data_IF_817606050429
#
_entry.id   IF_817606050429
#
_cell.length_a   1.000
_cell.length_b   1.000
_cell.length_c   1.000
_cell.angle_alpha   90.00
_cell.angle_beta   90.00
_cell.angle_gamma   90.00
#
_symmetry.space_group_name_H-M   'P 1'
#
loop_
_entity.id
_entity.type
_entity.pdbx_description
1 polymer ?
#
# COMPACT_ATOMS: atom_id res chain seq x y z
N UNK A 1 -18.47 -5.20 -40.33
CA UNK A 1 -19.63 -5.07 -39.74
C UNK A 1 -19.61 -3.78 -38.72
N UNK A 2 -20.03 -2.80 -39.16
CA UNK A 2 -20.20 -1.58 -38.33
C UNK A 2 -21.64 -1.15 -38.10
N UNK A 3 -21.96 -2.08 -37.11
CA UNK A 3 -23.47 -1.62 -36.27
C UNK A 3 -23.46 -0.32 -35.29
N UNK A 4 -24.35 0.10 -35.71
CA UNK A 4 -24.17 1.36 -35.14
C UNK A 4 -23.94 1.27 -33.14
N UNK A 5 -23.50 1.65 -32.78
CA UNK A 5 -23.02 1.33 -31.43
C UNK A 5 -23.50 1.88 -30.02
N UNK A 6 -24.41 2.49 -30.64
CA UNK A 6 -25.55 3.61 -29.68
C UNK A 6 -26.54 3.00 -29.93
N UNK A 7 -26.74 1.59 -30.17
CA UNK A 7 -28.05 0.71 -29.74
C UNK A 7 -27.47 -0.55 -28.63
N UNK A 8 -26.20 -0.03 -28.10
CA UNK A 8 -26.05 -1.30 -26.56
C UNK A 8 -26.70 -0.83 -25.98
N UNK A 9 -26.56 -1.93 -24.91
CA UNK A 9 -26.64 -1.86 -23.10
C UNK A 9 -25.57 -0.87 -23.06
N UNK A 10 -25.84 0.39 -22.70
CA UNK A 10 -24.73 1.21 -21.62
C UNK A 10 -23.77 0.62 -20.58
N UNK A 11 -22.62 0.21 -20.27
CA UNK A 11 -22.36 0.34 -18.79
C UNK A 11 -20.92 1.35 -19.12
N UNK A 12 -21.06 2.71 -18.04
CA UNK A 12 -20.29 3.86 -18.20
C UNK A 12 -19.56 3.30 -16.51
N UNK A 13 -18.13 3.33 -17.01
CA UNK A 13 -17.22 2.45 -16.17
C UNK A 13 -16.73 4.00 -15.89
N UNK A 14 -16.54 4.30 -14.55
CA UNK A 14 -16.13 5.18 -13.76
C UNK A 14 -15.31 5.23 -12.51
N UNK A 15 -14.01 6.15 -12.46
CA UNK A 15 -13.07 5.69 -10.77
C UNK A 15 -14.28 6.01 -9.57
N UNK A 16 -14.33 4.77 -8.74
CA UNK A 16 -15.83 4.67 -7.80
C UNK A 16 -15.45 6.04 -7.02
N UNK A 17 -17.03 6.15 -6.97
CA UNK A 17 -17.77 7.85 -6.07
C UNK A 17 -16.97 8.26 -4.87
N UNK A 18 -16.72 9.28 -4.90
CA UNK A 18 -16.49 9.42 -3.72
C UNK A 18 -14.43 9.67 -3.42
N UNK A 19 -13.47 9.09 -4.86
CA UNK A 19 -12.42 8.95 -5.40
C UNK A 19 -12.19 10.05 -6.59
N UNK A 20 -10.86 10.09 -6.46
CA UNK A 20 -10.32 11.22 -7.62
C UNK A 20 -9.22 10.28 -8.03
N UNK A 21 -9.24 9.94 -9.53
CA UNK A 21 -8.11 8.94 -9.82
C UNK A 21 -6.77 9.55 -10.22
N UNK A 22 -5.07 8.98 -10.31
CA UNK A 22 -4.27 9.41 -10.44
C UNK A 22 -4.57 10.64 -12.37
N UNK A 23 -5.48 9.60 -12.68
CA UNK A 23 -5.46 10.01 -14.38
C UNK A 23 -5.84 11.85 -14.04
N UNK A 24 -6.84 11.78 -13.44
CA UNK A 24 -7.80 13.04 -12.83
C UNK A 24 -6.72 14.54 -12.73
N UNK A 25 -6.02 14.14 -11.40
CA UNK A 25 -4.91 14.84 -10.72
C UNK A 25 -3.88 15.43 -12.00
N UNK A 26 -3.71 14.32 -12.96
CA UNK A 26 -2.40 14.64 -13.83
C UNK A 26 -3.09 15.30 -15.14
N UNK A 27 -4.58 14.95 -15.47
CA UNK A 27 -4.74 15.63 -16.75
C UNK A 27 -5.26 17.26 -16.06
N UNK A 28 -5.50 17.53 -14.72
CA UNK A 28 -5.78 18.45 -14.52
C UNK A 28 -4.71 19.43 -14.60
N UNK A 29 -3.94 19.22 -14.26
CA UNK A 29 -2.83 19.69 -13.84
C UNK A 29 -2.28 19.92 -15.31
N UNK A 30 -2.22 19.64 -16.43
CA UNK A 30 -2.06 19.87 -17.22
C UNK A 30 -2.63 20.94 -18.66
N UNK A 31 -4.40 20.84 -17.90
CA UNK A 31 -5.27 21.68 -18.50
C UNK A 31 -4.45 23.26 -17.74
N UNK A 32 -4.53 23.14 -16.79
CA UNK A 32 -3.80 24.19 -15.69
C UNK A 32 -3.09 25.12 -16.29
N UNK A 33 -1.77 24.00 -17.13
CA UNK A 33 -0.64 24.78 -17.39
C UNK A 33 -0.90 25.35 -18.65
N UNK A 34 -2.44 24.57 -19.75
CA UNK A 34 -1.90 25.50 -20.87
C UNK A 34 -2.91 26.60 -20.56
N UNK A 35 -3.26 27.23 -19.32
CA UNK A 35 -4.04 28.25 -18.94
C UNK A 35 -5.07 28.23 -18.68
N UNK A 36 -5.88 26.98 -18.83
CA UNK A 36 -7.75 26.70 -18.39
C UNK A 36 -7.93 27.01 -17.21
N UNK A 37 -7.13 27.93 -15.90
CA UNK A 37 -7.61 27.25 -14.83
C UNK A 37 -8.85 27.46 -14.28
N UNK A 38 -9.86 27.73 -14.87
CA UNK A 38 -11.83 27.78 -15.04
C UNK A 38 -11.84 25.88 -14.88
N UNK A 39 -11.12 25.46 -15.17
CA UNK A 39 -11.84 23.99 -15.20
C UNK A 39 -11.02 23.77 -13.74
N UNK A 40 -12.31 23.00 -12.82
CA UNK A 40 -11.63 22.34 -11.86
C UNK A 40 -11.29 20.94 -11.58
N UNK A 41 -11.88 20.48 -12.38
CA UNK A 41 -11.15 19.32 -12.66
C UNK A 41 -11.56 18.42 -13.75
N UNK A 42 -10.88 17.76 -14.61
CA UNK A 42 -11.08 16.80 -15.28
C UNK A 42 -11.25 15.07 -14.75
N UNK A 43 -12.32 14.15 -15.15
CA UNK A 43 -11.84 13.31 -14.81
C UNK A 43 -12.26 11.87 -16.18
N UNK A 44 -11.95 11.14 -16.69
CA UNK A 44 -12.02 9.89 -18.01
C UNK A 44 -13.08 8.42 -17.05
N UNK A 45 -13.69 8.20 -17.84
CA UNK A 45 -14.29 7.17 -17.85
C UNK A 45 -14.43 6.44 -19.00
N UNK A 46 -14.56 4.83 -19.22
CA UNK A 46 -15.18 3.77 -20.34
C UNK A 46 -16.58 3.88 -20.79
N UNK A 47 -16.80 4.07 -22.10
CA UNK A 47 -18.08 3.69 -21.84
C UNK A 47 -18.32 2.58 -22.76
N UNK A 48 -18.85 1.26 -22.74
CA UNK A 48 -18.86 -0.05 -23.05
C UNK A 48 -20.48 -0.20 -23.60
N UNK A 49 -20.47 -0.31 -24.72
CA UNK A 49 -21.78 -0.97 -25.14
C UNK A 49 -22.47 -2.03 -25.59
N UNK A 50 -22.93 -3.01 -24.83
CA UNK A 50 -23.14 -4.41 -24.84
C UNK A 50 -24.01 -4.47 -25.81
N UNK A 51 -23.74 -5.47 -27.18
CA UNK A 51 -24.96 -5.34 -28.28
C UNK A 51 -25.24 -6.96 -28.01
N UNK A 52 -26.16 -7.29 -28.13
CA UNK A 52 -26.63 -9.10 -28.88
C UNK A 52 -27.53 -9.39 -30.11
N UNK A 53 -27.26 -10.04 -30.62
CA UNK A 53 -27.91 -10.62 -31.99
C UNK A 53 -29.46 -10.16 -31.82
N UNK A 54 -30.27 -10.45 -30.47
CA UNK A 54 -31.54 -10.11 -29.95
C UNK A 54 -31.89 -8.92 -29.56
N UNK A 55 -32.83 -7.80 -30.23
CA UNK A 55 -33.51 -6.91 -29.82
C UNK A 55 -33.99 -6.97 -28.21
N UNK A 56 -33.48 -7.64 -27.26
CA UNK A 56 -34.30 -7.90 -26.30
C UNK A 56 -33.31 -7.07 -25.51
N UNK A 57 -33.83 -6.29 -24.07
CA UNK A 57 -33.02 -5.88 -23.45
C UNK A 57 -32.26 -6.74 -22.23
N UNK A 58 -30.97 -6.93 -21.93
CA UNK A 58 -30.06 -7.21 -20.87
C UNK A 58 -31.03 -7.15 -20.00
N UNK A 59 -31.65 -8.07 -19.25
CA UNK A 59 -32.43 -8.03 -17.39
C UNK A 59 -31.53 -7.56 -15.98
N UNK A 60 -31.37 -7.59 -15.45
CA UNK A 60 -30.55 -6.79 -14.30
C UNK A 60 -29.55 -7.91 -14.08
N UNK A 61 -29.49 -9.44 -14.46
CA UNK A 61 -28.76 -10.61 -13.84
C UNK A 61 -27.93 -10.29 -14.83
N UNK A 62 -27.50 -10.47 -16.11
CA UNK A 62 -27.06 -10.54 -17.08
C UNK A 62 -26.40 -8.65 -17.08
N UNK A 63 -27.20 -7.91 -16.88
CA UNK A 63 -26.17 -6.88 -16.60
C UNK A 63 -25.08 -7.11 -15.30
N UNK A 64 -25.62 -7.37 -14.17
CA UNK A 64 -24.59 -7.83 -13.33
C UNK A 64 -23.63 -8.27 -13.93
N UNK A 65 -23.91 -9.50 -14.38
CA UNK A 65 -22.58 -10.57 -14.29
C UNK A 65 -21.77 -9.87 -15.45
N UNK A 66 -22.20 -9.00 -16.29
CA UNK A 66 -21.21 -8.32 -18.16
C UNK A 66 -20.80 -7.23 -17.04
N UNK A 67 -21.02 -6.51 -15.97
CA UNK A 67 -20.77 -5.55 -15.43
C UNK A 67 -19.25 -5.98 -14.47
N UNK A 68 -19.23 -7.37 -14.19
CA UNK A 68 -18.44 -7.81 -13.09
C UNK A 68 -17.25 -8.14 -13.91
N UNK A 69 -17.06 -8.25 -15.12
CA UNK A 69 -15.86 -8.17 -16.35
C UNK A 69 -15.65 -7.51 -17.12
N UNK A 70 -16.20 -6.18 -16.67
CA UNK A 70 -15.84 -4.87 -17.44
C UNK A 70 -15.26 -3.35 -16.05
N UNK A 71 -15.39 -3.90 -15.08
CA UNK A 71 -14.97 -3.16 -14.31
C UNK A 71 -13.93 -3.43 -12.68
N UNK A 72 -13.12 -3.17 -12.10
CA UNK A 72 -12.61 -3.10 -11.03
C UNK A 72 -13.77 -3.01 -9.38
N UNK A 73 -14.05 -3.67 -8.92
CA UNK A 73 -15.42 -3.82 -8.23
C UNK A 73 -14.55 -2.77 -6.80
N UNK A 74 -13.29 -2.84 -6.68
CA UNK A 74 -12.41 -2.09 -5.43
C UNK A 74 -12.33 -0.51 -5.82
N UNK A 75 -11.91 -0.28 -7.19
CA UNK A 75 -11.64 1.26 -7.52
C UNK A 75 -12.40 1.57 -8.52
N UNK A 76 -13.56 1.20 -9.14
CA UNK A 76 -14.49 1.27 -10.05
C UNK A 76 -15.66 1.58 -9.50
N UNK A 77 -16.90 2.19 -10.59
CA UNK A 77 -18.44 2.13 -10.38
C UNK A 77 -19.07 2.32 -11.92
N UNK A 78 -20.35 1.34 -11.75
CA UNK A 78 -20.85 1.12 -13.15
C UNK A 78 -22.14 2.22 -13.18
N UNK A 79 -21.84 3.29 -13.91
CA UNK A 79 -23.32 4.09 -14.36
C UNK A 79 -23.81 3.53 -15.52
N UNK A 80 -24.94 4.09 -15.23
CA UNK A 80 -26.21 3.31 -16.41
C UNK A 80 -26.41 4.22 -17.77
N UNK A 81 -25.92 5.55 -16.91
CA UNK A 81 -26.37 6.56 -17.99
C UNK A 81 -25.30 7.94 -17.80
N UNK A 82 -25.52 8.51 -18.80
CA UNK A 82 -24.47 9.70 -19.02
C UNK A 82 -24.50 11.04 -17.99
N UNK A 83 -26.28 11.19 -17.23
CA UNK A 83 -27.13 12.03 -16.66
C UNK A 83 -26.23 11.99 -15.46
N UNK A 84 -25.98 10.41 -15.33
CA UNK A 84 -25.41 10.48 -13.86
C UNK A 84 -23.78 10.79 -13.46
N UNK A 85 -22.94 10.75 -14.70
CA UNK A 85 -21.85 11.84 -14.37
C UNK A 85 -21.67 13.17 -13.40
N UNK A 86 -22.50 13.70 -13.08
CA UNK A 86 -22.21 14.46 -12.33
C UNK A 86 -22.23 14.09 -10.54
N UNK A 87 -22.21 12.57 -10.20
CA UNK A 87 -21.99 12.05 -9.17
C UNK A 87 -20.43 12.16 -9.26
N UNK A 88 -19.66 12.20 -10.24
CA UNK A 88 -18.22 12.03 -9.84
C UNK A 88 -17.44 13.51 -8.95
N UNK A 89 -18.67 15.01 -9.66
CA UNK A 89 -18.00 15.72 -9.24
C UNK A 89 -18.66 16.72 -7.58
N UNK A 90 -19.68 15.38 -7.27
CA UNK A 90 -20.59 16.56 -6.04
C UNK A 90 -19.40 16.64 -5.15
N UNK A 91 -19.74 17.95 -4.16
CA UNK A 91 -19.39 19.25 -3.54
C UNK A 91 -19.66 18.04 -2.14
N UNK A 92 -19.05 17.61 -0.79
CA UNK A 92 -19.26 17.00 0.48
C UNK A 92 -18.98 18.36 0.66
N UNK A 93 -19.57 18.58 1.96
CA UNK A 93 -19.75 19.67 3.41
C UNK A 93 -18.80 18.44 4.57
N UNK A 94 -17.70 19.38 4.67
CA UNK A 94 -17.17 18.83 5.96
C UNK A 94 -17.47 18.35 6.85
N UNK A 95 -17.24 17.32 7.72
CA UNK A 95 -18.22 16.95 8.92
C UNK A 95 -18.04 17.22 9.91
N UNK A 96 -18.78 17.58 11.06
CA UNK A 96 -17.98 17.67 12.16
C UNK A 96 -17.01 17.45 12.51
N UNK A 97 -16.83 17.57 13.66
CA UNK A 97 -15.47 16.90 15.05
C UNK A 97 -16.39 15.72 15.59
N UNK A 98 -16.17 14.66 16.00
CA UNK A 98 -16.77 13.85 16.62
C UNK A 98 -16.14 13.67 18.17
N UNK A 99 -16.92 13.34 18.91
CA UNK A 99 -16.75 13.71 20.78
C UNK A 99 -16.85 11.71 21.22
N UNK A 100 -16.30 11.24 21.47
CA UNK A 100 -16.68 9.86 22.56
C UNK A 100 -17.33 10.20 24.22
N UNK A 101 -18.26 10.10 24.39
CA UNK A 101 -18.97 10.71 25.60
C UNK A 101 -18.91 9.71 26.75
N UNK A 102 -17.51 9.66 27.02
CA UNK A 102 -16.80 8.72 28.24
C UNK A 102 -17.16 9.46 29.64
N UNK A 103 -17.79 10.89 29.65
CA UNK A 103 -18.05 11.09 30.79
C UNK A 103 -19.87 10.69 31.63
N UNK A 104 -20.26 10.74 30.66
CA UNK A 104 -21.63 10.09 30.69
C UNK A 104 -21.45 8.50 30.24
N UNK A 105 -20.69 8.17 29.36
CA UNK A 105 -20.54 6.68 29.11
C UNK A 105 -19.85 5.80 29.75
N UNK A 106 -18.80 6.24 30.33
CA UNK A 106 -17.77 5.63 31.21
C UNK A 106 -16.80 5.20 30.19
N UNK A 107 -15.73 4.11 30.29
CA UNK A 107 -15.24 3.02 29.59
C UNK A 107 -15.95 2.30 28.49
N UNK A 108 -17.21 1.67 28.98
CA UNK A 108 -18.12 1.24 27.80
C UNK A 108 -18.21 2.31 26.40
N UNK A 109 -18.32 3.51 26.33
CA UNK A 109 -18.38 4.75 25.25
C UNK A 109 -17.07 4.16 24.19
N UNK A 110 -16.02 4.45 25.07
CA UNK A 110 -14.43 4.15 24.97
C UNK A 110 -14.82 2.29 23.20
N UNK A 111 -15.27 1.28 24.57
CA UNK A 111 -15.29 -0.10 23.84
C UNK A 111 -16.45 -0.10 22.72
N UNK A 112 -17.39 0.64 22.66
CA UNK A 112 -18.40 1.46 21.56
C UNK A 112 -17.35 1.78 20.42
N UNK A 113 -16.50 2.55 20.69
CA UNK A 113 -16.07 3.42 19.86
C UNK A 113 -15.14 2.96 19.32
N UNK A 114 -14.52 1.95 19.73
CA UNK A 114 -13.02 0.92 19.41
C UNK A 114 -13.98 0.16 18.05
N UNK A 115 -15.48 -0.77 18.39
CA UNK A 115 -15.63 -1.33 17.60
C UNK A 115 -16.12 -0.41 16.21
N UNK A 116 -16.53 0.13 16.44
CA UNK A 116 -17.49 1.28 15.47
C UNK A 116 -16.61 2.14 14.52
N UNK A 117 -15.22 2.41 14.90
CA UNK A 117 -13.85 2.99 14.63
C UNK A 117 -13.43 2.59 14.00
N UNK A 118 -13.23 1.23 14.25
CA UNK A 118 -12.47 -0.36 14.10
C UNK A 118 -11.10 0.31 14.19
N UNK A 119 -10.53 0.54 15.40
CA UNK A 119 -9.84 0.53 15.97
C UNK A 119 -8.52 -0.03 16.88
N UNK A 120 -9.41 -1.15 16.90
CA UNK A 120 -8.71 -2.51 17.32
C UNK A 120 -7.11 -2.87 18.36
N UNK A 121 -7.94 -1.65 19.66
CA UNK A 121 -7.60 -1.30 20.74
C UNK A 121 -7.86 -2.50 21.99
N UNK A 122 -6.58 -3.13 22.66
CA UNK A 122 -6.54 -4.23 23.57
C UNK A 122 -7.54 -3.15 24.36
N UNK A 123 -7.47 -4.29 25.81
CA UNK A 123 -8.37 -3.99 27.01
C UNK A 123 -7.46 -2.84 27.63
N UNK A 124 -5.78 -3.23 27.74
CA UNK A 124 -5.54 -2.45 28.70
C UNK A 124 -5.25 -1.21 27.63
N UNK A 125 -4.98 -0.96 26.48
CA UNK A 125 -5.27 0.36 25.34
C UNK A 125 -6.49 1.07 25.73
N UNK A 126 -7.58 0.46 25.93
CA UNK A 126 -8.60 1.25 26.48
C UNK A 126 -8.81 1.64 28.09
N UNK A 127 -8.06 0.76 28.90
CA UNK A 127 -7.92 1.52 30.27
C UNK A 127 -6.74 2.61 30.77
N UNK A 128 -5.87 2.82 29.50
CA UNK A 128 -5.25 3.71 29.50
C UNK A 128 -5.58 5.04 29.21
N UNK A 129 -6.10 4.80 27.97
CA UNK A 129 -7.28 5.94 27.67
C UNK A 129 -7.97 6.38 28.57
N UNK A 130 -8.96 5.22 28.57
CA UNK A 130 -10.07 5.85 29.51
C UNK A 130 -9.07 6.56 31.00
N UNK A 131 -8.43 6.14 31.45
CA UNK A 131 -7.79 7.05 33.15
C UNK A 131 -6.64 8.37 32.41
N UNK A 132 -6.50 8.10 31.16
CA UNK A 132 -5.88 9.75 30.38
C UNK A 132 -6.91 11.09 30.14
N UNK A 133 -8.03 10.31 29.62
CA UNK A 133 -8.96 11.49 29.27
C UNK A 133 -10.13 11.96 30.91
N UNK A 134 -10.07 11.23 31.42
CA UNK A 134 -10.36 10.67 33.14
C UNK A 134 -9.82 12.06 33.85
N UNK A 135 -8.22 12.39 33.89
CA UNK A 135 -7.98 12.64 34.27
C UNK A 135 -7.53 13.93 33.67
N UNK A 136 -7.72 14.21 32.51
CA UNK A 136 -7.62 15.27 31.57
C UNK A 136 -8.78 16.29 31.44
N UNK A 137 -9.85 15.37 32.36
CA UNK A 137 -11.23 15.91 31.74
C UNK A 137 -11.99 16.57 31.13
N UNK A 138 -11.70 15.56 30.23
CA UNK A 138 -12.58 15.89 28.75
C UNK A 138 -12.72 14.94 28.20
N UNK A 139 -13.84 15.25 27.26
CA UNK A 139 -14.17 13.92 26.11
C UNK A 139 -12.86 13.74 25.02
N UNK A 140 -12.39 12.21 24.69
CA UNK A 140 -11.79 11.81 23.66
C UNK A 140 -12.32 12.35 22.48
N UNK A 141 -11.48 13.34 21.36
CA UNK A 141 -12.35 13.27 19.68
C UNK A 141 -11.96 12.04 18.57
N UNK A 142 -12.80 12.00 17.85
CA UNK A 142 -12.64 10.61 17.27
C UNK A 142 -11.27 10.23 16.25
N UNK A 143 -10.76 11.54 16.33
CA UNK A 143 -9.17 11.62 15.39
C UNK A 143 -8.24 11.10 16.26
N UNK A 144 -8.41 11.84 17.78
CA UNK A 144 -7.28 11.40 19.01
C UNK A 144 -7.38 9.91 19.29
N UNK A 145 -8.64 9.42 19.12
CA UNK A 145 -8.45 7.38 19.43
C UNK A 145 -7.84 7.09 18.12
N UNK A 146 -8.03 7.66 17.07
CA UNK A 146 -7.46 7.22 15.73
C UNK A 146 -6.28 7.09 15.64
N UNK A 147 -5.87 8.45 16.06
CA UNK A 147 -4.51 8.85 15.87
C UNK A 147 -3.74 7.84 16.51
N UNK A 148 -4.01 7.60 18.07
CA UNK A 148 -3.57 6.75 19.18
C UNK A 148 -3.61 5.43 18.66
N UNK A 149 -4.78 4.71 17.99
CA UNK A 149 -4.71 3.13 17.58
C UNK A 149 -3.82 3.33 16.62
N UNK A 150 -3.81 4.17 15.19
CA UNK A 150 -2.73 4.01 14.13
C UNK A 150 -1.37 3.72 14.66
N UNK A 151 -1.04 4.60 16.12
CA UNK A 151 0.50 4.69 16.57
C UNK A 151 0.85 3.85 17.56
N UNK A 152 -0.16 2.75 17.83
CA UNK A 152 -0.14 1.85 18.44
C UNK A 152 -0.12 0.74 18.62
N UNK A 153 -0.53 0.77 16.59
CA UNK A 153 -0.88 -0.92 16.09
C UNK A 153 0.09 -1.83 16.04
N UNK A 154 0.35 -2.69 15.87
CA UNK A 154 1.36 -4.06 15.77
C UNK A 154 2.22 -3.33 14.51
N UNK A 155 1.78 -3.04 13.30
CA UNK A 155 3.07 -2.46 12.64
C UNK A 155 3.81 -1.49 12.70
N UNK A 156 2.76 -0.30 13.79
CA UNK A 156 3.56 1.04 13.73
C UNK A 156 4.49 0.90 15.25
N UNK A 157 4.36 0.05 15.92
CA UNK A 157 5.05 -0.36 17.34
C UNK A 157 5.91 -1.42 17.41
N UNK A 158 5.84 -2.11 16.26
CA UNK A 158 6.44 -3.74 16.49
C UNK A 158 6.76 -4.48 17.73
N UNK A 159 5.36 -4.49 18.18
CA UNK A 159 5.24 -5.25 19.74
C UNK A 159 6.05 -6.48 19.62
N UNK A 160 5.75 -6.93 19.06
CA UNK A 160 6.03 -8.88 18.99
C UNK A 160 8.01 -8.89 19.13
N UNK A 161 8.35 -7.68 17.80
CA UNK A 161 9.54 -7.66 18.31
C UNK A 161 10.12 -7.13 19.58
N UNK A 162 9.96 -6.32 19.99
CA UNK A 162 10.17 -5.58 20.92
C UNK A 162 9.98 -6.80 22.11
N UNK A 163 8.96 -7.78 21.96
CA UNK A 163 8.71 -8.53 23.59
C UNK A 163 9.53 -9.72 24.44
N UNK A 164 9.23 -9.57 25.43
CA UNK A 164 9.98 -10.64 26.30
C UNK A 164 9.27 -11.98 25.67
N UNK A 165 9.73 -13.05 25.79
CA UNK A 165 9.62 -14.36 25.49
C UNK A 165 10.24 -15.73 26.33
N UNK A 166 9.32 -16.20 26.61
CA UNK A 166 9.17 -17.59 27.28
C UNK A 166 9.07 -18.62 25.98
N UNK A 167 10.21 -19.47 26.08
CA UNK A 167 10.40 -20.72 25.39
C UNK A 167 10.15 -22.10 26.38
N UNK A 168 9.29 -22.84 26.00
CA UNK A 168 9.32 -24.11 26.71
C UNK A 168 9.73 -24.09 28.02
N UNK A 169 9.08 -23.29 28.93
CA UNK A 169 8.99 -22.38 30.30
C UNK A 169 10.32 -21.84 30.56
N UNK A 170 11.33 -21.51 29.71
CA UNK A 170 12.29 -20.67 29.76
C UNK A 170 12.78 -19.16 29.61
N UNK A 171 12.41 -18.57 30.47
CA UNK A 171 12.79 -16.67 30.17
C UNK A 171 14.13 -16.60 28.96
N UNK A 172 13.54 -15.68 28.23
CA UNK A 172 15.15 -14.95 27.15
C UNK A 172 15.28 -14.07 27.71
N UNK A 173 16.62 -13.37 27.14
CA UNK A 173 17.31 -12.66 27.89
C UNK A 173 17.08 -11.35 26.80
N UNK A 174 16.48 -11.84 25.57
CA UNK A 174 16.80 -11.09 24.72
C UNK A 174 15.85 -10.66 23.98
N UNK A 175 15.21 -10.05 23.32
CA UNK A 175 14.20 -9.75 22.45
C UNK A 175 14.58 -10.01 20.82
N UNK A 176 13.19 -10.06 19.97
CA UNK A 176 13.99 -10.47 18.75
C UNK A 176 14.86 -9.44 17.81
N UNK A 177 14.38 -8.36 18.42
CA UNK A 177 14.80 -6.96 17.64
C UNK A 177 16.33 -6.69 17.95
N UNK A 178 16.56 -7.33 19.80
CA UNK A 178 17.80 -7.19 20.30
C UNK A 178 18.52 -8.14 19.66
N UNK A 179 18.07 -9.32 19.60
CA UNK A 179 18.96 -10.23 18.67
C UNK A 179 19.48 -10.26 17.27
N UNK A 180 18.98 -8.75 16.30
CA UNK A 180 19.07 -8.38 15.05
C UNK A 180 19.93 -7.41 15.13
N UNK A 181 19.56 -6.67 16.83
CA UNK A 181 21.01 -5.44 16.76
C UNK A 181 22.64 -5.78 17.61
N UNK A 182 22.28 -7.17 17.78
CA UNK A 182 23.74 -7.95 18.25
C UNK A 182 24.60 -8.24 16.60
N UNK A 183 23.97 -8.47 15.78
CA UNK A 183 25.07 -8.33 14.47
C UNK A 183 25.91 -7.06 14.39
N UNK A 184 24.92 -6.14 14.39
CA UNK A 184 25.58 -4.93 14.05
C UNK A 184 26.38 -4.08 15.21
N UNK A 185 26.13 -4.71 16.33
CA UNK A 185 27.22 -4.76 17.89
C UNK A 185 28.49 -5.33 17.09
N UNK A 186 28.73 -6.25 16.88
CA UNK A 186 29.43 -7.64 16.67
C UNK A 186 30.41 -7.14 15.49
N UNK A 187 29.58 -6.88 14.29
CA UNK A 187 29.78 -6.29 13.56
C UNK A 187 29.73 -5.02 12.43
N UNK A 188 29.47 -4.27 13.24
CA UNK A 188 29.08 -2.50 12.95
C UNK A 188 30.15 -1.66 11.69
N UNK A 189 31.19 -2.61 11.36
CA UNK A 189 32.20 -1.81 10.50
C UNK A 189 31.86 -1.03 9.36
N UNK A 190 32.12 -0.15 8.92
CA UNK A 190 31.46 0.92 7.39
C UNK A 190 30.00 1.00 7.75
N UNK A 191 29.06 0.61 8.62
CA UNK A 191 27.71 1.08 9.00
C UNK A 191 27.62 2.67 9.69
N UNK A 192 27.16 3.84 9.02
CA UNK A 192 26.85 5.32 9.16
C UNK A 192 25.34 5.48 10.10
N UNK A 193 24.75 4.86 9.93
CA UNK A 193 23.34 4.83 10.29
C UNK A 193 22.57 3.28 10.39
N UNK A 194 22.07 2.50 11.29
CA UNK A 194 21.13 1.26 12.26
C UNK A 194 20.55 2.10 12.97
N UNK A 195 18.86 1.29 12.31
CA UNK A 195 18.14 1.92 13.85
C UNK A 195 17.72 3.12 14.61
N UNK A 196 18.03 3.99 13.60
CA UNK A 196 17.82 5.34 13.73
C UNK A 196 17.18 6.26 12.79
N UNK A 197 16.73 5.67 11.94
CA UNK A 197 16.11 6.64 10.72
C UNK A 197 15.33 5.60 9.79
N UNK A 198 15.13 6.21 8.86
CA UNK A 198 13.72 5.04 7.81
C UNK A 198 14.10 4.14 7.23
N UNK A 199 15.38 4.32 7.04
CA UNK A 199 16.89 3.45 6.14
C UNK A 199 18.19 3.05 6.74
N UNK A 200 18.77 1.93 6.77
CA UNK A 200 20.34 2.34 6.75
C UNK A 200 21.31 3.18 5.72
N UNK A 201 22.33 3.21 7.00
CA UNK A 201 22.85 4.03 5.73
C UNK A 201 24.66 3.21 6.14
N UNK A 202 25.02 2.81 4.86
CA UNK A 202 26.63 2.32 4.89
C UNK A 202 27.27 2.85 4.20
N UNK A 203 28.71 3.05 4.21
CA UNK A 203 29.80 3.35 3.18
C UNK A 203 29.71 2.98 2.37
N UNK A 204 30.38 4.20 1.42
CA UNK A 204 30.36 4.24 -0.24
C UNK A 204 31.99 4.76 -0.60
N UNK A 205 32.35 3.67 -1.46
CA UNK A 205 33.75 4.38 -2.22
C UNK A 205 33.82 6.23 -2.47
N UNK A 206 34.43 6.51 -2.20
CA UNK A 206 34.97 7.96 -3.55
C UNK A 206 34.23 7.63 -4.50
N UNK A 207 33.34 9.11 -5.06
CA UNK A 207 32.75 8.80 -6.46
C UNK A 207 32.81 10.15 -7.02
N UNK A 208 32.63 10.62 -8.48
CA UNK A 208 32.45 11.36 -9.14
C UNK A 208 30.79 11.97 -9.29
N UNK A 209 30.44 12.27 -8.27
CA UNK A 209 28.76 12.94 -8.08
C UNK A 209 28.95 13.76 -9.48
N UNK A 210 27.96 13.81 -10.55
CA UNK A 210 27.47 14.66 -11.26
C UNK A 210 26.29 15.62 -10.64
N UNK A 211 26.62 17.28 -10.35
CA UNK A 211 25.65 17.57 -9.61
C UNK A 211 25.06 18.44 -10.52
N UNK A 212 23.85 19.32 -10.73
CA UNK A 212 23.84 20.65 -10.93
C UNK A 212 23.96 21.78 -9.67
N UNK A 213 24.70 22.92 -9.79
CA UNK A 213 25.41 23.68 -9.02
C UNK A 213 23.65 24.62 -8.72
N UNK A 214 23.33 25.03 -7.80
CA UNK A 214 21.91 25.69 -7.16
C UNK A 214 22.04 27.19 -7.85
N UNK A 215 23.22 27.89 -7.91
CA UNK A 215 23.98 29.59 -8.40
C UNK A 215 23.96 29.55 -9.73
N UNK A 216 24.69 28.54 -9.82
CA UNK A 216 25.49 28.98 -11.84
C UNK A 216 24.69 28.39 -12.68
N UNK A 217 23.39 26.90 -11.82
CA UNK A 217 22.80 26.42 -12.78
C UNK A 217 23.44 25.24 -14.07
N UNK A 218 24.87 25.24 -13.80
CA UNK A 218 25.69 24.19 -14.83
C UNK A 218 25.80 23.02 -14.02
N UNK A 219 26.04 22.03 -15.14
CA UNK A 219 26.42 20.66 -14.78
C UNK A 219 27.84 20.25 -14.48
N UNK A 220 28.46 19.91 -12.98
CA UNK A 220 29.46 19.25 -12.91
C UNK A 220 30.40 18.34 -12.16
N UNK A 221 31.69 17.92 -12.23
CA UNK A 221 31.85 16.11 -11.31
C UNK A 221 31.71 16.92 -9.87
N UNK A 222 31.42 16.58 -8.80
CA UNK A 222 32.12 16.86 -7.14
C UNK A 222 32.28 15.27 -6.94
N UNK A 223 33.80 14.90 -6.53
CA UNK A 223 34.72 14.61 -6.17
C UNK A 223 34.34 13.87 -4.44
N UNK A 224 33.57 13.05 -4.06
CA UNK A 224 33.17 13.04 -2.55
C UNK A 224 32.71 11.51 -2.56
N UNK A 225 32.91 10.90 -0.82
CA UNK A 225 32.29 9.48 -0.47
C UNK A 225 31.07 10.02 -0.79
N UNK A 226 30.89 8.59 -1.47
CA UNK A 226 28.95 7.93 -1.70
C UNK A 226 28.32 7.12 -1.22
N UNK A 227 28.19 7.18 0.55
CA UNK A 227 27.38 6.22 1.19
C UNK A 227 26.25 5.98 0.31
N UNK A 228 26.19 4.72 0.69
CA UNK A 228 24.82 3.83 0.20
C UNK A 228 23.23 4.19 1.41
N UNK A 229 22.49 4.52 0.88
CA UNK A 229 21.23 4.21 1.73
C UNK A 229 20.73 2.72 1.10
N UNK A 230 19.81 2.13 2.26
CA UNK A 230 19.45 0.94 2.35
C UNK A 230 18.39 0.85 2.73
N UNK A 231 17.23 0.05 2.15
CA UNK A 231 16.25 -0.40 2.47
C UNK A 231 14.60 -1.73 2.01
N UNK A 232 14.34 -2.10 2.53
CA UNK A 232 13.20 -3.29 1.96
C UNK A 232 12.26 -3.03 3.16
N UNK A 233 10.79 -2.83 2.21
CA UNK A 233 9.31 -2.93 2.84
C UNK A 233 8.81 -3.94 1.92
N UNK A 234 7.58 -4.22 3.02
CA UNK A 234 6.39 -5.23 2.21
C UNK A 234 5.35 -4.36 2.27
N UNK A 235 4.43 -4.94 1.49
CA UNK A 235 2.93 -4.16 1.14
C UNK A 235 1.80 -5.41 0.96
N UNK A 236 2.27 -6.50 1.86
CA UNK A 236 1.37 -8.15 1.99
C UNK A 236 -0.15 -7.66 1.64
N UNK A 237 -0.90 -7.18 2.66
CA UNK A 237 -2.12 -7.09 2.68
C UNK A 237 -3.02 -6.21 1.89
N UNK A 238 -2.60 -4.70 1.64
CA UNK A 238 -3.01 -4.00 0.71
C UNK A 238 -2.78 -4.61 -0.64
N UNK A 239 -1.86 -5.35 -1.31
CA UNK A 239 -1.75 -6.42 -2.33
C UNK A 239 -2.38 -7.70 -2.16
N UNK A 240 -3.00 -7.95 -1.24
CA UNK A 240 -4.22 -9.11 -1.32
C UNK A 240 -5.19 -8.46 -1.63
N UNK A 241 -5.79 -7.20 -1.32
CA UNK A 241 -6.91 -6.78 -1.73
C UNK A 241 -7.58 -6.18 -3.03
N UNK A 242 -6.32 -5.40 -3.64
CA UNK A 242 -6.46 -4.62 -4.67
C UNK A 242 -4.47 -4.74 -4.94
N UNK A 243 -4.13 -5.66 -6.29
CA UNK A 243 -3.09 -5.80 -6.32
C UNK A 243 -1.86 -4.95 -6.50
N UNK A 244 -2.36 -4.17 -7.91
CA UNK A 244 -2.45 -2.90 -8.47
C UNK A 244 -1.31 -1.72 -8.04
N UNK A 245 -2.52 -0.95 -7.02
CA UNK A 245 -2.27 -0.12 -5.94
C UNK A 245 -1.52 -0.90 -5.11
N UNK A 246 -1.68 -1.53 -4.35
CA UNK A 246 -0.84 -2.17 -3.36
C UNK A 246 0.75 -2.82 -3.46
N UNK A 247 0.93 -2.91 -4.72
CA UNK A 247 2.21 -3.12 -5.49
C UNK A 247 2.76 -1.74 -5.48
N UNK A 248 2.13 -0.74 -6.18
CA UNK A 248 2.73 0.36 -6.75
C UNK A 248 3.31 1.14 -5.83
N UNK A 249 2.03 1.18 -4.19
CA UNK A 249 2.10 1.94 -3.41
C UNK A 249 3.63 1.03 -2.50
N UNK A 250 3.59 0.37 -2.24
CA UNK A 250 4.72 -0.92 -1.59
C UNK A 250 6.20 0.01 -2.44
N UNK A 251 6.11 0.05 -3.80
CA UNK A 251 7.35 0.85 -4.27
C UNK A 251 8.15 1.83 -3.97
N UNK A 252 6.46 3.02 -3.87
CA UNK A 252 6.43 4.09 -3.70
C UNK A 252 6.78 4.58 -2.02
N UNK A 253 6.44 3.71 -1.50
CA UNK A 253 6.54 3.94 0.11
C UNK A 253 7.72 3.93 0.50
N UNK A 254 8.90 2.70 -0.23
CA UNK A 254 10.05 2.33 0.33
C UNK A 254 11.23 3.71 -0.50
N UNK A 255 10.78 4.11 -1.40
CA UNK A 255 11.69 5.15 -2.50
C UNK A 255 11.45 6.51 -1.71
N UNK A 256 10.27 6.38 -1.24
CA UNK A 256 10.11 7.74 0.29
C UNK A 256 10.89 7.45 1.35
N UNK A 257 11.02 6.45 1.83
CA UNK A 257 11.70 6.24 3.23
C UNK A 257 13.51 6.31 2.60
N UNK A 258 13.89 6.19 1.24
CA UNK A 258 15.15 6.45 0.69
C UNK A 258 15.81 8.13 0.67
N UNK A 259 14.61 8.64 0.09
CA UNK A 259 14.51 9.94 -0.16
C UNK A 259 14.50 10.92 1.25
N UNK A 260 13.77 10.57 2.26
CA UNK A 260 14.00 11.04 3.51
C UNK A 260 15.12 10.60 4.44
N UNK A 261 15.23 9.77 4.60
CA UNK A 261 16.57 9.44 4.98
C UNK A 261 17.56 10.35 5.60
N UNK A 262 18.24 11.11 6.11
CA UNK A 262 19.27 11.63 7.03
C UNK A 262 18.05 13.33 6.80
N UNK A 263 19.30 14.16 5.99
CA UNK A 263 18.57 15.65 5.46
C UNK A 263 18.23 15.57 3.67
N UNK A 264 18.24 14.64 3.39
CA UNK A 264 17.67 14.14 1.71
C UNK A 264 18.61 12.91 1.39
N UNK A 265 17.91 11.81 1.12
CA UNK A 265 18.54 10.93 0.16
C UNK A 265 18.09 11.11 -1.31
N UNK A 266 18.68 10.01 -1.87
CA UNK A 266 18.76 10.03 -3.61
C UNK A 266 18.31 8.63 -4.06
N UNK A 267 17.30 8.07 -4.31
CA UNK A 267 16.78 6.91 -4.34
C UNK A 267 17.71 6.71 -6.20
N UNK A 268 17.81 5.25 -6.09
CA UNK A 268 19.18 4.52 -7.29
C UNK A 268 18.71 3.46 -8.12
N UNK A 269 18.35 2.57 -7.64
CA UNK A 269 17.53 1.29 -7.76
C UNK A 269 17.24 0.22 -6.81
N UNK A 270 16.30 -0.55 -7.28
CA UNK A 270 15.25 -1.24 -6.99
C UNK A 270 15.26 -2.40 -7.27
N UNK A 271 14.72 -3.88 -6.05
CA UNK A 271 14.30 -5.11 -6.35
C UNK A 271 12.74 -5.11 -5.78
N UNK A 272 12.29 -5.62 -6.69
CA UNK A 272 10.62 -6.49 -6.61
C UNK A 272 10.75 -7.75 -6.06
N UNK A 273 9.92 -8.48 -5.28
CA UNK A 273 9.74 -9.71 -4.79
C UNK A 273 8.38 -10.06 -5.06
N UNK A 274 7.92 -10.89 -5.16
CA UNK A 274 6.51 -11.79 -5.04
C UNK A 274 6.69 -13.25 -4.26
N UNK A 275 6.04 -13.65 -3.50
CA UNK A 275 5.85 -14.46 -2.90
C UNK A 275 4.15 -14.96 -2.78
N UNK A 276 3.37 -15.84 -3.79
CA UNK A 276 2.19 -16.51 -3.92
C UNK A 276 1.82 -17.75 -3.71
N UNK A 277 0.58 -18.16 -3.83
CA UNK A 277 0.04 -19.68 -3.57
C UNK A 277 -0.13 -20.09 -5.21
N UNK A 278 -0.30 -21.40 -5.43
CA UNK A 278 -0.34 -21.84 -6.93
C UNK A 278 -1.17 -21.29 -7.79
N UNK A 279 -0.95 -20.50 -9.22
CA UNK A 279 -0.99 -19.92 -9.91
C UNK A 279 -2.68 -20.04 -10.74
N UNK A 280 -2.22 -21.50 -10.54
CA UNK A 280 -3.65 -22.62 -11.54
C UNK A 280 -3.88 -21.53 -13.20
N UNK A 281 -2.54 -21.87 -13.68
CA UNK A 281 -2.79 -21.16 -15.14
C UNK A 281 -3.95 -21.80 -16.25
N UNK A 282 -5.30 -20.97 -16.36
CA UNK A 282 -5.88 -21.97 -17.33
C UNK A 282 -5.24 -22.44 -18.58
N UNK A 283 -5.51 -23.68 -18.73
CA UNK A 283 -5.19 -24.75 -19.64
C UNK A 283 -3.79 -24.82 -19.83
N UNK A 284 -2.91 -24.32 -18.48
CA UNK A 284 -1.92 -25.09 -18.12
C UNK A 284 -1.89 -25.28 -16.81
N UNK A 285 -2.54 -25.53 -15.76
CA UNK A 285 -2.56 -26.63 -14.43
C UNK A 285 -1.34 -27.59 -14.31
N UNK A 286 -0.80 -27.11 -13.40
CA UNK A 286 0.40 -28.17 -13.02
C UNK A 286 -0.28 -29.44 -11.66
N UNK A 287 0.15 -30.54 -11.84
CA UNK A 287 -0.15 -31.67 -11.23
C UNK A 287 -0.21 -31.10 -9.23
N UNK A 288 0.40 -30.62 -9.00
CA UNK A 288 0.60 -30.25 -7.92
C UNK A 288 -0.19 -28.99 -7.36
N UNK A 289 -1.24 -28.86 -8.26
CA UNK A 289 -1.44 -27.32 -7.51
C UNK A 289 -2.91 -27.49 -6.95
N UNK A 290 -3.77 -28.54 -7.35
CA UNK A 290 -4.64 -28.63 -5.99
C UNK A 290 -5.53 -27.88 -6.58
N UNK A 291 -7.40 -27.56 -5.75
CA UNK A 291 -8.07 -26.78 -5.82
C UNK A 291 -7.38 -25.56 -5.51
N UNK A 292 -7.58 -24.65 -5.74
CA UNK A 292 -7.69 -23.26 -4.89
C UNK A 292 -8.85 -23.14 -3.67
N UNK A 293 -8.28 -22.85 -2.45
CA UNK A 293 -9.56 -22.35 -1.50
C UNK A 293 -8.87 -21.28 -0.72
N UNK A 294 -9.36 -19.82 -1.46
CA UNK A 294 -9.31 -18.62 -1.06
C UNK A 294 -10.41 -18.10 -0.34
N UNK A 295 -10.22 -17.22 0.37
CA UNK A 295 -11.42 -16.34 1.10
C UNK A 295 -12.02 -15.42 -0.47
N UNK A 296 -13.13 -15.69 -0.96
CA UNK A 296 -13.62 -14.68 -1.88
C UNK A 296 -13.33 -12.86 -2.13
N UNK A 297 -13.00 -12.24 -0.57
CA UNK A 297 -12.59 -10.98 -0.63
C UNK A 297 -11.39 -10.48 -1.12
N UNK A 298 -10.10 -11.23 -1.34
CA UNK A 298 -9.21 -11.38 -1.71
C UNK A 298 -8.51 -11.66 -3.22
N UNK A 299 -8.04 -11.27 -3.88
CA UNK A 299 -7.62 -11.58 -5.00
C UNK A 299 -7.14 -12.99 -5.30
N UNK A 300 -6.65 -13.69 -6.10
CA UNK A 300 -6.55 -14.70 -6.26
C UNK A 300 -4.80 -14.72 -6.66
N UNK A 301 -3.98 -15.55 -6.39
CA UNK A 301 -2.70 -15.63 -6.59
C UNK A 301 -2.30 -15.56 -8.27
N UNK A 302 -2.93 -16.12 -9.23
CA UNK A 302 -2.65 -15.31 -10.52
C UNK A 302 -3.02 -13.83 -10.70
N UNK A 303 -4.33 -13.20 -10.47
CA UNK A 303 -4.44 -11.94 -10.38
C UNK A 303 -3.53 -11.07 -9.49
N UNK A 304 -3.08 -11.60 -8.57
CA UNK A 304 -1.71 -10.61 -8.19
C UNK A 304 -0.41 -10.54 -8.73
N UNK A 305 -0.10 -11.48 -9.91
CA UNK A 305 0.94 -12.02 -10.70
C UNK A 305 0.54 -11.33 -12.25
N UNK A 306 -0.98 -11.10 -12.23
CA UNK A 306 -1.05 -10.05 -13.46
C UNK A 306 -1.32 -8.76 -13.19
N UNK A 307 -1.26 -8.09 -11.84
CA UNK A 307 -1.88 -6.47 -11.69
C UNK A 307 -0.66 -6.21 -10.95
N UNK A 308 0.00 -6.89 -9.68
CA UNK A 308 0.81 -6.28 -8.94
C UNK A 308 2.07 -5.98 -9.47
N UNK A 309 3.00 -6.95 -10.35
CA UNK A 309 4.18 -6.68 -10.87
C UNK A 309 4.23 -5.55 -11.74
N UNK A 310 3.09 -4.92 -12.45
CA UNK A 310 2.95 -3.97 -13.07
C UNK A 310 2.32 -2.76 -12.79
N UNK A 311 1.60 -2.96 -11.61
CA UNK A 311 1.53 -1.88 -10.67
C UNK A 311 3.03 -1.42 -9.93
N UNK A 312 3.91 -2.22 -9.29
CA UNK A 312 5.43 -1.98 -8.91
C UNK A 312 5.88 -1.40 -9.94
N UNK A 313 6.27 -1.79 -11.07
CA UNK A 313 6.97 -1.45 -12.43
C UNK A 313 6.63 -0.05 -12.73
N UNK A 314 5.15 0.20 -12.76
CA UNK A 314 4.65 1.35 -13.13
C UNK A 314 5.03 2.52 -12.37
N UNK A 315 5.20 2.47 -11.03
CA UNK A 315 5.44 3.27 -10.05
C UNK A 315 7.00 3.91 -10.15
N UNK A 316 7.72 2.38 -10.24
CA UNK A 316 9.25 2.54 -10.85
C UNK A 316 9.95 3.23 -12.01
N UNK A 317 8.85 2.95 -12.93
CA UNK A 317 8.92 3.47 -14.68
C UNK A 317 8.73 5.10 -14.27
N UNK A 318 7.69 5.59 -13.90
CA UNK A 318 7.04 6.78 -14.12
C UNK A 318 8.36 7.75 -12.69
N UNK A 319 8.92 7.54 -11.78
CA UNK A 319 9.53 7.85 -10.94
C UNK A 319 10.93 7.98 -11.77
N UNK A 320 11.19 7.06 -12.81
CA UNK A 320 12.46 6.83 -12.99
C UNK A 320 13.86 6.42 -12.08
N UNK A 321 13.67 5.09 -11.46
CA UNK A 321 14.12 4.75 -10.57
C UNK A 321 14.14 2.84 -11.30
N UNK A 322 15.61 2.51 -11.51
CA UNK A 322 15.41 1.08 -12.14
C UNK A 322 15.14 -0.33 -11.60
N UNK A 323 14.58 -1.02 -11.73
CA UNK A 323 14.22 -2.19 -11.34
C UNK A 323 15.18 -3.21 -11.05
N UNK A 324 16.37 -2.94 -10.76
CA UNK A 324 17.17 -4.45 -10.97
C UNK A 324 17.41 -5.99 -10.75
N UNK A 325 16.61 -6.29 -9.94
CA UNK A 325 16.59 -7.31 -9.39
C UNK A 325 15.18 -7.70 -8.50
N UNK A 326 15.20 -8.91 -8.34
CA UNK A 326 13.95 -9.67 -7.71
C UNK A 326 13.59 -11.26 -7.36
N UNK A 327 13.02 -11.66 -6.77
CA UNK A 327 12.63 -12.68 -6.59
C UNK A 327 10.83 -12.99 -6.70
N UNK A 328 10.62 -14.05 -7.25
CA UNK A 328 9.30 -14.41 -7.35
C UNK A 328 9.17 -16.29 -6.86
N UNK A 329 8.14 -16.41 -6.48
CA UNK A 329 7.87 -18.09 -5.35
C UNK A 329 6.64 -18.37 -5.95
N UNK A 330 6.30 -19.02 -5.76
CA UNK A 330 4.79 -20.31 -5.91
C UNK A 330 5.05 -21.29 -4.71
N UNK A 331 4.45 -21.06 -3.81
CA UNK A 331 3.98 -22.46 -2.66
C UNK A 331 2.73 -22.19 -2.22
N UNK A 332 1.78 -23.71 -2.07
CA UNK A 332 1.26 -23.20 -1.41
C UNK A 332 1.13 -25.44 -1.36
N UNK A 333 0.88 -25.63 -0.10
CA UNK A 333 0.79 -27.03 0.37
C UNK A 333 -0.68 -26.97 1.46
N UNK A 334 -1.33 -28.48 1.25
CA UNK A 334 -2.27 -28.89 1.57
C UNK A 334 -1.46 -30.01 2.77
N UNK A 335 -1.76 -30.07 4.08
CA UNK A 335 -0.90 -31.05 4.63
C UNK A 335 -1.94 -32.32 5.26
N UNK A 336 -1.98 -33.00 4.43
CA UNK A 336 -2.54 -34.66 4.34
C UNK A 336 -2.23 -35.16 6.34
N UNK A 337 -3.59 -35.43 7.22
CA UNK A 337 -2.74 -36.05 8.31
C UNK A 337 -2.50 -35.79 9.54
N UNK A 338 -3.29 -34.08 9.20
CA UNK A 338 -3.11 -33.15 10.92
C UNK A 338 -4.33 -33.28 11.77
N UNK A 339 -4.97 -34.30 10.98
CA UNK A 339 -6.89 -34.09 11.21
C UNK A 339 -7.65 -32.65 11.34
N UNK A 340 -6.94 -31.50 11.10
CA UNK A 340 -7.41 -30.10 10.80
C UNK A 340 -7.53 -29.60 9.22
N UNK A 341 -6.70 -30.05 8.63
CA UNK A 341 -6.95 -29.70 7.19
C UNK A 341 -5.55 -28.40 7.19
N UNK A 342 -4.64 -28.20 7.64
CA UNK A 342 -3.87 -26.96 7.46
C UNK A 342 -3.04 -27.12 5.95
N UNK A 343 -3.74 -25.80 5.72
CA UNK A 343 -2.60 -25.94 4.38
C UNK A 343 -1.46 -24.08 4.43
N UNK A 344 -0.43 -24.27 3.98
CA UNK A 344 0.98 -23.61 4.41
C UNK A 344 0.66 -22.99 2.66
N UNK A 345 0.73 -21.54 2.97
CA UNK A 345 0.92 -20.83 1.25
C UNK A 345 0.65 -19.20 1.41
N UNK A 346 0.34 -18.80 0.02
CA UNK A 346 0.48 -17.25 0.25
C UNK A 346 -0.82 -16.96 -0.24
N UNK A 347 -1.90 -16.89 0.43
CA UNK A 347 -3.60 -16.49 -0.12
C UNK A 347 -3.40 -14.69 0.30
N UNK A 348 -2.35 -14.69 1.51
CA UNK A 348 -2.02 -13.18 1.56
C UNK A 348 -0.62 -13.45 0.74
N UNK A 349 -0.11 -12.35 0.02
CA UNK A 349 1.18 -12.77 -0.40
C UNK A 349 1.95 -11.93 0.10
N UNK A 350 3.24 -12.53 -0.19
CA UNK A 350 4.85 -11.46 -0.07
C UNK A 350 4.80 -10.52 -1.22
N UNK A 351 4.66 -9.05 -1.06
CA UNK A 351 5.02 -8.11 -2.29
C UNK A 351 5.74 -7.56 -1.07
N UNK A 352 7.24 -7.44 -1.71
CA UNK A 352 8.60 -7.04 -1.39
C UNK A 352 8.80 -5.68 -2.54
N UNK A 353 9.04 -4.46 -2.01
CA UNK A 353 10.19 -3.71 -2.35
C UNK A 353 10.99 -3.36 -1.72
N UNK A 354 12.11 -2.65 -2.31
CA UNK A 354 12.95 -2.38 -1.37
C UNK A 354 14.42 -1.92 -2.49
N UNK A 355 15.45 -1.26 -2.08
CA UNK A 355 16.33 -0.66 -2.74
C UNK A 355 17.40 0.05 -2.05
N UNK A 356 18.59 0.73 -3.32
CA UNK A 356 19.27 1.41 -3.15
C UNK A 356 19.41 2.53 -3.62
N UNK A 357 19.79 3.89 -2.41
CA UNK A 357 19.59 5.15 -2.81
C UNK A 357 21.21 5.33 -2.58
N UNK A 358 21.84 7.19 -2.77
CA UNK A 358 23.05 7.61 -2.07
C UNK A 358 22.41 8.84 -1.65
N UNK A 359 23.42 9.00 -0.38
CA UNK A 359 22.95 10.16 0.04
C UNK A 359 25.06 10.70 0.53
N UNK A 360 24.59 12.09 0.39
CA UNK A 360 25.59 12.76 0.83
C UNK A 360 26.35 12.81 2.14
N UNK A 361 27.69 12.79 2.35
CA UNK A 361 28.15 12.36 3.72
C UNK A 361 27.70 13.32 4.56
N UNK A 362 27.59 14.80 4.10
CA UNK A 362 27.18 15.63 5.20
C UNK A 362 25.51 15.85 5.40
N UNK A 363 24.74 15.02 4.94
CA UNK A 363 23.58 14.67 5.63
C UNK A 363 22.55 13.45 5.77
N UNK A 364 23.90 12.50 5.92
CA UNK A 364 23.65 11.48 6.92
C UNK A 364 23.05 11.67 7.89
N UNK A 365 23.77 12.53 9.06
CA UNK A 365 23.12 12.73 10.16
C UNK A 365 21.44 14.06 10.27
N UNK A 366 20.61 13.58 11.14
CA UNK A 366 19.47 14.58 11.29
C UNK A 366 20.14 15.30 11.82
N UNK A 367 19.36 16.61 11.65
CA UNK A 367 19.41 18.13 12.92
C UNK A 367 18.40 17.58 14.21
#
# INVERSE_FOLDING_TARGET
>A
MGGDVSRGALFLIVPRLGTISPWSTKATDIVHRCGLTWVRRVERGVAWYACRDREAAFDATARHRIAAHVHDRMTESVLDDFDQLGSLFGDAQPKPLACVDIEGGGREALARANVTLGLALSEQELDYLYGYFREANRNPTDVELMMFAQANSEHCRHKIFNAAWVIDGEPQSQSLLDMIRATHRRHGAGTLVAYRDNAAVIEGPSSARFLRDPSTHEYSHVTEPAPYVIKVETHNHPTAISPFPGAATGSGGEIRDEGATGRGGAPKAGISGFAVSHLRLPGAARPWEGAESRPARIASPLEIMLEGPIGAASFNNEFGRPNIGGFFRTFEQHCLGDGVGTSYGYHKPIMLAGGLGSIRPQHVGKR
#
